data_IF_946682947613
#
_entry.id   IF_946682947613
#
_cell.length_a   1.000
_cell.length_b   1.000
_cell.length_c   1.000
_cell.angle_alpha   90.00
_cell.angle_beta   90.00
_cell.angle_gamma   90.00
#
_symmetry.space_group_name_H-M   'P 1'
#
loop_
_entity.id
_entity.type
_entity.pdbx_description
1 polymer ?
#
# COMPACT_ATOMS: atom_id res chain seq x y z
N UNK A 1 3.36 -6.83 1.79
CA UNK A 1 2.96 -5.28 2.38
C UNK A 1 2.44 -4.45 1.64
N UNK A 2 3.53 -3.69 0.85
CA UNK A 2 3.56 -2.88 0.51
C UNK A 2 2.84 -2.75 -0.59
N UNK A 3 2.46 -3.81 -1.21
CA UNK A 3 1.39 -4.17 -2.49
C UNK A 3 -0.12 -3.18 -2.37
N UNK A 4 -0.50 -3.58 -1.32
CA UNK A 4 -1.69 -3.03 -0.86
C UNK A 4 -1.67 -1.68 -0.90
N UNK A 5 -1.03 -0.69 -0.25
CA UNK A 5 -0.56 0.61 0.06
C UNK A 5 -0.39 1.05 -1.42
N UNK A 6 0.86 1.08 -2.25
CA UNK A 6 1.70 1.76 -3.36
C UNK A 6 1.22 1.30 -4.49
N UNK A 7 0.10 -0.09 -4.93
CA UNK A 7 -0.16 -0.68 -6.12
C UNK A 7 -1.89 -0.73 -5.36
N UNK A 8 -2.68 -1.48 -4.96
CA UNK A 8 -3.85 -1.68 -5.00
C UNK A 8 -5.21 -0.60 -4.30
N UNK A 9 -4.26 -0.20 -3.47
CA UNK A 9 -5.27 1.68 -2.98
C UNK A 9 -5.43 2.38 -4.01
N UNK A 10 -4.35 2.90 -5.03
CA UNK A 10 -4.36 3.92 -6.13
C UNK A 10 -5.17 3.16 -6.88
N UNK A 11 -4.74 2.26 -7.11
CA UNK A 11 -5.63 1.70 -8.71
C UNK A 11 -7.35 1.10 -8.28
N UNK A 12 -7.55 0.73 -7.18
CA UNK A 12 -9.01 0.90 -7.04
C UNK A 12 -9.45 2.80 -6.87
N UNK A 13 -8.64 3.47 -6.22
CA UNK A 13 -9.23 4.20 -5.61
C UNK A 13 -8.81 5.97 -6.71
N UNK A 14 -7.99 5.70 -7.52
CA UNK A 14 -7.23 6.58 -8.50
C UNK A 14 -7.45 6.22 -9.81
N UNK A 15 -7.85 5.01 -10.05
CA UNK A 15 -8.05 4.56 -11.32
C UNK A 15 -9.10 3.85 -11.85
N UNK A 16 -9.76 3.86 -10.68
CA UNK A 16 -11.20 3.08 -11.03
C UNK A 16 -11.01 1.84 -11.34
N UNK A 17 -10.08 0.84 -11.06
CA UNK A 17 -9.86 -0.52 -11.40
C UNK A 17 -11.13 -1.41 -9.98
N UNK A 18 -11.29 -2.63 -10.17
CA UNK A 18 -12.09 -3.23 -9.44
C UNK A 18 -11.25 -4.30 -9.14
N UNK A 19 -11.99 -5.11 -7.87
CA UNK A 19 -10.90 -6.56 -7.37
C UNK A 19 -11.28 -7.38 -8.55
N UNK A 20 -12.02 -7.56 -9.61
CA UNK A 20 -11.89 -8.37 -11.03
C UNK A 20 -11.58 -7.80 -11.89
N UNK A 21 -10.55 -6.07 -12.33
CA UNK A 21 -9.37 -6.38 -12.79
C UNK A 21 -8.36 -7.53 -13.44
N UNK A 22 -8.47 -7.63 -14.38
CA UNK A 22 -7.65 -8.85 -15.11
C UNK A 22 -6.03 -8.35 -15.42
N UNK A 23 -5.12 -9.11 -14.73
CA UNK A 23 -3.60 -8.67 -15.80
C UNK A 23 -3.57 -10.53 -15.76
N UNK A 24 -2.27 -10.51 -16.92
CA UNK A 24 -2.14 -11.73 -17.69
C UNK A 24 -0.87 -12.19 -16.72
N UNK A 25 -0.60 -13.05 -15.76
CA UNK A 25 0.42 -13.51 -14.56
C UNK A 25 1.50 -14.13 -15.87
N UNK A 26 2.65 -13.71 -16.45
CA UNK A 26 3.24 -14.35 -17.34
C UNK A 26 4.91 -13.85 -17.20
N UNK A 27 5.79 -14.37 -17.87
CA UNK A 27 7.02 -13.68 -17.65
C UNK A 27 7.31 -12.55 -18.01
N UNK A 28 7.70 -11.54 -17.10
CA UNK A 28 7.83 -9.91 -17.27
C UNK A 28 8.80 -9.41 -16.45
N UNK A 29 9.50 -8.21 -16.99
CA UNK A 29 10.55 -7.44 -17.00
C UNK A 29 10.18 -6.16 -16.70
N UNK A 30 10.98 -5.65 -15.51
CA UNK A 30 11.24 -4.03 -15.40
C UNK A 30 11.42 -3.67 -16.56
N UNK A 31 11.45 -2.34 -17.13
CA UNK A 31 12.12 -1.50 -17.95
C UNK A 31 13.37 -1.40 -17.75
N UNK A 32 14.20 -1.92 -16.85
CA UNK A 32 15.62 -1.94 -17.01
C UNK A 32 15.97 -3.74 -17.27
N UNK A 33 15.21 -4.07 -17.73
CA UNK A 33 15.33 -5.57 -18.35
C UNK A 33 15.51 -6.42 -17.27
N UNK A 34 15.41 -6.37 -15.91
CA UNK A 34 15.90 -7.26 -14.86
C UNK A 34 14.57 -7.96 -14.69
N UNK A 35 14.34 -9.51 -14.84
CA UNK A 35 13.31 -10.11 -14.94
C UNK A 35 12.39 -9.90 -13.18
N UNK A 36 10.93 -9.88 -13.20
CA UNK A 36 9.57 -9.74 -12.24
C UNK A 36 9.52 -11.03 -11.92
N UNK A 37 9.99 -11.91 -10.59
CA UNK A 37 9.89 -13.12 -10.15
C UNK A 37 8.46 -13.25 -9.42
N UNK A 38 7.84 -14.20 -9.43
CA UNK A 38 6.61 -14.68 -8.34
C UNK A 38 7.39 -14.73 -6.96
N UNK A 39 6.89 -14.61 -5.61
CA UNK A 39 7.63 -15.55 -4.64
C UNK A 39 8.40 -16.98 -4.50
N UNK A 40 7.47 -18.01 -5.25
CA UNK A 40 8.24 -19.09 -5.01
C UNK A 40 8.50 -19.77 -5.65
N UNK A 41 8.87 -20.77 -5.66
CA UNK A 41 10.02 -21.18 -5.94
C UNK A 41 10.59 -21.74 -7.46
N UNK A 42 9.09 -22.04 -8.18
CA UNK A 42 9.07 -22.45 -9.51
C UNK A 42 8.50 -21.26 -10.20
N UNK A 43 8.69 -19.79 -9.90
CA UNK A 43 7.76 -19.26 -9.96
C UNK A 43 6.74 -19.01 -11.22
N UNK A 44 5.77 -19.33 -10.63
CA UNK A 44 4.68 -20.15 -11.03
C UNK A 44 3.43 -18.74 -11.60
N UNK A 45 3.21 -19.06 -13.15
CA UNK A 45 2.41 -18.27 -14.01
C UNK A 45 1.09 -18.78 -14.42
N UNK A 46 0.52 -17.93 -13.25
CA UNK A 46 -1.44 -18.41 -13.42
C UNK A 46 -2.32 -18.15 -14.93
N UNK A 47 -1.30 -17.15 -15.71
CA UNK A 47 -1.84 -16.65 -16.84
C UNK A 47 -3.12 -15.40 -16.47
N UNK A 48 -4.77 -15.71 -16.82
CA UNK A 48 -5.07 -14.26 -16.30
C UNK A 48 -5.70 -14.22 -14.77
N UNK A 49 -5.54 -13.20 -14.26
CA UNK A 49 -5.47 -13.21 -12.87
C UNK A 49 -5.90 -11.74 -12.53
N UNK A 50 -7.09 -12.23 -11.93
CA UNK A 50 -7.94 -10.66 -11.33
C UNK A 50 -6.39 -10.00 -9.93
N UNK A 51 -7.03 -8.98 -10.18
CA UNK A 51 -6.71 -8.04 -8.41
C UNK A 51 -6.64 -8.68 -7.00
N UNK A 52 -8.11 -9.74 -6.88
CA UNK A 52 -8.11 -10.37 -5.75
C UNK A 52 -7.35 -11.27 -5.76
N UNK A 53 -7.33 -12.25 -6.61
CA UNK A 53 -6.03 -13.50 -6.64
C UNK A 53 -4.92 -13.08 -6.53
N UNK A 54 -4.81 -11.17 -7.05
CA UNK A 54 -3.24 -11.22 -7.21
C UNK A 54 -3.00 -11.23 -5.51
N UNK A 55 -3.56 -10.23 -4.93
CA UNK A 55 -3.66 -10.21 -3.55
C UNK A 55 -3.85 -11.44 -2.51
N UNK A 56 -4.67 -12.42 -2.73
CA UNK A 56 -4.87 -13.33 -1.54
C UNK A 56 -3.21 -14.18 -2.50
N UNK A 57 -2.78 -14.44 -3.06
CA UNK A 57 -1.43 -15.28 -3.43
C UNK A 57 -0.33 -14.50 -3.71
N UNK A 58 -0.32 -12.93 -3.19
CA UNK A 58 0.51 -12.31 -3.37
C UNK A 58 1.64 -12.29 -4.69
N UNK A 59 0.85 -12.13 -5.93
CA UNK A 59 1.59 -12.35 -7.05
C UNK A 59 2.50 -10.92 -7.14
N UNK A 60 3.98 -11.03 -7.47
CA UNK A 60 4.40 -9.92 -7.55
C UNK A 60 4.18 -9.23 -9.21
N UNK A 61 4.16 -9.94 -10.03
CA UNK A 61 3.86 -9.64 -11.57
C UNK A 61 2.93 -9.02 -11.90
N UNK A 62 1.89 -9.07 -11.09
CA UNK A 62 0.45 -8.55 -11.31
C UNK A 62 0.49 -7.52 -10.60
N UNK A 63 0.95 -7.16 -9.27
CA UNK A 63 1.46 -5.91 -8.91
C UNK A 63 2.45 -4.86 -9.67
N UNK A 64 3.20 -5.49 -10.06
CA UNK A 64 4.35 -4.50 -10.65
C UNK A 64 3.42 -4.15 -12.27
N UNK A 65 2.87 -4.65 -12.65
CA UNK A 65 1.98 -4.58 -14.48
C UNK A 65 1.34 -3.27 -13.95
N UNK A 66 0.56 -3.58 -12.91
CA UNK A 66 -0.62 -2.84 -11.68
C UNK A 66 0.31 -1.49 -11.51
N UNK A 67 0.84 -1.56 -10.55
CA UNK A 67 1.53 0.05 -10.61
C UNK A 67 2.30 0.49 -12.18
N UNK A 68 3.05 -0.19 -13.15
CA UNK A 68 3.17 0.30 -13.95
C UNK A 68 2.30 1.33 -14.73
N UNK A 69 0.78 0.35 -15.15
CA UNK A 69 -0.44 1.26 -15.40
C UNK A 69 -0.53 2.43 -14.65
N UNK A 70 -0.72 2.49 -13.66
CA UNK A 70 -1.14 3.64 -13.24
C UNK A 70 -0.49 4.72 -13.13
N UNK A 71 1.17 4.56 -13.19
CA UNK A 71 2.43 4.86 -12.56
C UNK A 71 2.79 4.54 -11.56
N UNK A 72 4.26 4.54 -11.24
CA UNK A 72 4.86 4.45 -9.68
C UNK A 72 4.60 6.22 -9.16
N UNK A 73 4.68 7.19 -9.73
CA UNK A 73 4.45 8.15 -8.86
C UNK A 73 3.10 8.22 -8.31
N UNK A 74 1.80 7.84 -8.99
CA UNK A 74 0.42 8.04 -8.23
C UNK A 74 0.73 6.98 -6.71
N UNK A 75 1.69 5.79 -6.90
CA UNK A 75 2.06 4.65 -6.07
C UNK A 75 2.68 5.72 -4.84
N UNK A 76 4.00 6.16 -5.57
CA UNK A 76 4.45 7.11 -4.61
C UNK A 76 3.76 7.74 -3.54
N UNK A 77 2.92 9.10 -4.54
CA UNK A 77 1.87 9.58 -3.46
C UNK A 77 0.63 9.42 -2.89
N UNK A 78 0.26 8.22 -2.97
CA UNK A 78 -0.55 7.30 -1.83
C UNK A 78 -0.14 7.16 -0.85
N UNK A 79 1.53 6.61 -0.68
CA UNK A 79 2.85 6.16 0.21
C UNK A 79 2.66 6.98 1.22
N UNK A 80 3.11 8.15 0.59
CA UNK A 80 3.06 9.82 1.58
C UNK A 80 1.80 9.92 2.14
N UNK A 81 0.51 9.81 1.43
CA UNK A 81 -0.45 10.19 1.97
C UNK A 81 -1.35 9.33 3.08
N UNK A 82 -0.89 7.85 2.85
CA UNK A 82 -0.71 6.71 4.05
C UNK A 82 0.41 7.05 5.21
N UNK A 83 0.91 8.09 4.97
CA UNK A 83 1.69 8.65 6.25
C UNK A 83 3.38 8.13 6.19
N UNK A 84 3.44 7.47 5.26
CA UNK A 84 4.81 7.04 5.14
C UNK A 84 5.82 8.20 4.51
N UNK A 85 6.63 8.75 5.47
CA UNK A 85 7.25 9.41 5.32
C UNK A 85 9.24 9.57 4.70
N UNK A 86 9.59 8.44 4.27
CA UNK A 86 10.88 8.15 4.49
C UNK A 86 11.29 7.49 2.61
N UNK A 87 10.39 7.97 1.87
CA UNK A 87 10.30 7.61 0.67
C UNK A 87 11.65 8.57 -0.05
N UNK A 88 12.07 8.24 -0.75
CA UNK A 88 12.99 9.00 -1.94
C UNK A 88 12.34 9.42 -2.98
N UNK A 89 12.15 11.27 -2.90
CA UNK A 89 11.06 11.03 -4.45
C UNK A 89 11.98 11.82 -5.69
N UNK A 90 12.07 10.79 -5.87
CA UNK A 90 13.20 10.43 -7.31
C UNK A 90 13.04 9.34 -8.22
N UNK A 91 12.41 9.31 -9.64
CA UNK A 91 12.67 8.09 -10.57
C UNK A 91 13.27 7.40 -11.12
N UNK A 92 15.00 7.95 -9.88
CA UNK A 92 16.05 6.69 -10.22
C UNK A 92 16.47 5.93 -8.92
N UNK A 93 15.35 6.31 -8.18
CA UNK A 93 15.02 5.61 -6.49
C UNK A 93 13.79 5.20 -6.16
N UNK A 94 12.93 5.76 -5.41
CA UNK A 94 11.72 5.35 -5.33
C UNK A 94 10.29 5.29 -6.05
N UNK A 95 10.60 6.22 -6.87
CA UNK A 95 9.38 6.55 -8.16
C UNK A 95 9.65 5.61 -9.17
N UNK A 96 9.74 4.25 -8.77
CA UNK A 96 10.20 3.83 -9.73
C UNK A 96 9.26 1.98 -9.54
N UNK A 97 9.48 1.28 -10.20
CA UNK A 97 8.61 -0.55 -10.69
C UNK A 97 8.74 -1.07 -9.19
N UNK A 98 9.92 -1.15 -8.67
CA UNK A 98 10.36 -2.05 -7.52
C UNK A 98 9.11 -1.09 -6.23
N UNK A 99 8.75 -0.16 -6.26
CA UNK A 99 7.83 0.55 -5.24
C UNK A 99 6.84 -0.65 -5.14
N UNK A 100 6.14 -1.59 -6.26
CA UNK A 100 5.21 -2.10 -5.98
C UNK A 100 5.21 -3.54 -4.79
N UNK A 101 6.48 -3.94 -4.89
CA UNK A 101 7.00 -4.94 -3.74
C UNK A 101 7.86 -4.10 -2.66
N UNK A 102 7.54 -3.07 -2.31
CA UNK A 102 8.37 -2.78 -1.20
C UNK A 102 10.50 -2.01 -1.65
N UNK A 103 10.30 -2.80 -2.68
CA UNK A 103 12.16 -1.80 -2.82
C UNK A 103 11.75 -0.42 -3.18
N UNK A 104 12.32 0.18 -2.05
CA UNK A 104 12.50 1.70 -1.28
C UNK A 104 13.95 1.93 -0.67
N UNK A 105 14.22 2.72 -0.70
CA UNK A 105 15.96 3.14 -0.40
C UNK A 105 15.75 2.86 1.33
N UNK A 106 15.01 3.90 1.85
CA UNK A 106 15.25 3.79 3.31
C UNK A 106 14.68 2.86 4.03
N UNK A 107 13.75 2.50 3.03
CA UNK A 107 12.90 1.31 4.24
C UNK A 107 11.33 2.20 4.70
N UNK A 108 10.88 1.64 5.78
CA UNK A 108 10.08 2.41 6.26
C UNK A 108 9.85 1.73 7.49
N UNK A 109 9.36 2.74 9.02
CA UNK A 109 9.07 2.41 10.20
C UNK A 109 8.17 1.72 10.36
N UNK A 110 7.96 0.57 11.57
CA UNK A 110 6.95 0.10 12.22
C UNK A 110 5.78 0.46 11.97
N UNK A 111 6.22 1.56 13.16
CA UNK A 111 4.93 2.94 13.12
C UNK A 111 3.86 3.42 11.93
N UNK A 112 4.81 3.89 10.80
CA UNK A 112 4.59 4.43 9.50
C UNK A 112 3.18 3.28 8.89
N UNK A 113 3.84 2.16 8.82
CA UNK A 113 3.66 0.88 8.45
C UNK A 113 2.32 0.24 9.06
N UNK A 114 2.18 1.06 10.38
CA UNK A 114 0.96 0.44 11.08
C UNK A 114 -0.24 1.30 10.89
N UNK A 115 0.77 2.44 11.00
CA UNK A 115 -0.82 3.54 10.43
C UNK A 115 -1.27 3.69 8.96
N UNK A 116 -0.26 3.27 8.02
CA UNK A 116 -1.00 2.77 7.08
C UNK A 116 -1.89 1.84 6.96
N UNK A 117 -2.07 1.01 7.43
CA UNK A 117 -2.81 -0.22 7.48
C UNK A 117 -4.09 -0.11 8.18
N UNK A 118 -3.47 0.43 9.40
CA UNK A 118 -4.97 1.44 10.44
C UNK A 118 -5.96 2.47 9.51
N UNK A 119 -5.73 3.15 8.78
CA UNK A 119 -6.38 4.04 8.07
C UNK A 119 -6.90 3.07 6.91
N UNK A 120 -6.34 2.04 6.40
CA UNK A 120 -7.32 1.34 5.48
C UNK A 120 -8.74 1.03 6.52
N UNK A 121 -8.55 0.14 7.60
CA UNK A 121 -9.10 -0.62 8.73
C UNK A 121 -9.88 0.50 8.97
N UNK A 122 -9.80 1.33 9.08
CA UNK A 122 -10.30 2.91 9.40
C UNK A 122 -11.18 3.56 8.27
N UNK A 123 -11.91 3.01 7.82
CA UNK A 123 -12.88 3.43 6.47
C UNK A 123 -12.02 4.32 5.68
N UNK A 124 -10.44 3.95 5.67
CA UNK A 124 -9.75 4.89 4.59
C UNK A 124 -9.54 6.50 4.90
N UNK A 125 -9.60 6.38 6.54
CA UNK A 125 -8.95 7.65 6.97
C UNK A 125 -8.01 7.71 7.72
N UNK A 126 -6.68 7.79 7.89
CA UNK A 126 -5.19 8.07 8.24
C UNK A 126 -5.28 8.85 9.37
N UNK A 127 -4.98 8.46 10.65
CA UNK A 127 -4.93 9.20 12.07
C UNK A 127 -3.44 9.21 12.15
N UNK A 128 -2.63 10.25 12.12
CA UNK A 128 -1.29 10.69 12.52
C UNK A 128 -0.84 10.18 13.96
N UNK A 129 -0.02 8.63 13.94
CA UNK A 129 0.24 8.62 15.21
C UNK A 129 0.70 9.11 16.34
N UNK A 130 0.28 9.12 17.60
CA UNK A 130 0.66 10.26 18.76
C UNK A 130 0.83 8.98 19.73
N UNK A 131 1.53 9.85 20.73
CA UNK A 131 2.34 8.74 21.94
C UNK A 131 2.10 9.26 23.22
N UNK A 132 1.34 10.47 23.57
CA UNK A 132 0.44 11.07 24.66
C UNK A 132 -0.77 11.74 24.09
N UNK A 133 -2.16 11.90 24.92
CA UNK A 133 -3.04 12.51 24.59
C UNK A 133 -3.34 13.94 24.65
N UNK A 134 -2.15 14.45 25.84
CA UNK A 134 -2.09 16.00 26.33
C UNK A 134 -0.73 16.00 27.16
N UNK A 135 -0.44 17.14 27.16
CA UNK A 135 0.78 17.51 28.30
C UNK A 135 -0.05 18.44 29.35
N UNK A 136 0.23 18.20 30.42
CA UNK A 136 -0.19 19.58 31.75
C UNK A 136 1.35 20.30 31.92
N UNK A 137 1.18 21.89 32.33
CA UNK A 137 2.03 21.97 33.21
C UNK A 137 1.71 21.91 35.34
N UNK A 138 2.71 22.58 35.77
CA UNK A 138 2.14 22.36 37.30
C UNK A 138 0.87 22.99 37.34
N UNK A 139 0.67 24.02 37.14
CA UNK A 139 -0.74 24.40 37.89
C UNK A 139 -1.85 24.30 37.00
N UNK A 140 -1.91 23.21 36.35
CA UNK A 140 -2.94 22.07 35.56
C UNK A 140 -3.02 22.96 34.15
N UNK A 141 -2.73 23.59 33.51
CA UNK A 141 -2.47 24.07 32.11
C UNK A 141 -2.49 22.93 31.15
N UNK A 142 -3.58 23.19 30.21
CA UNK A 142 -2.82 22.17 29.56
C UNK A 142 -1.81 23.06 28.24
N UNK A 143 -0.77 22.27 27.94
CA UNK A 143 0.69 23.13 27.09
C UNK A 143 0.51 22.44 25.88
N UNK A 144 -0.35 21.09 25.91
CA UNK A 144 -0.19 20.35 24.44
C UNK A 144 -1.64 19.78 24.46
N UNK A 145 -2.63 19.74 23.37
CA UNK A 145 -3.64 18.94 23.66
C UNK A 145 -3.88 18.47 22.26
N UNK A 146 -3.74 16.53 22.10
CA UNK A 146 -4.05 15.80 21.15
C UNK A 146 -4.89 15.14 21.16
N UNK A 147 -5.83 15.12 22.23
CA UNK A 147 -7.39 14.45 22.31
C UNK A 147 -8.21 14.77 21.07
N UNK A 148 -7.86 15.39 20.68
CA UNK A 148 -8.60 15.77 19.16
C UNK A 148 -7.93 15.19 17.88
N UNK A 149 -8.30 13.76 17.62
CA UNK A 149 -7.10 13.55 16.55
C UNK A 149 -7.28 14.33 15.02
N UNK A 150 -6.39 15.01 14.66
CA UNK A 150 -6.58 15.02 12.60
C UNK A 150 -6.45 13.79 12.11
N UNK A 151 -7.58 13.89 11.01
CA UNK A 151 -8.01 12.76 10.17
C UNK A 151 -7.71 13.48 8.93
N UNK A 152 -6.79 12.41 8.05
CA UNK A 152 -6.93 12.68 6.98
C UNK A 152 -7.49 11.47 5.66
N UNK A 153 -8.53 11.88 5.03
CA UNK A 153 -8.94 10.66 3.87
C UNK A 153 -7.98 10.63 2.87
N UNK A 154 -7.36 9.30 2.83
CA UNK A 154 -6.23 8.83 2.48
C UNK A 154 -7.10 7.85 0.75
N UNK A 155 -8.03 7.09 1.59
CA UNK A 155 -9.16 6.21 0.23
C UNK A 155 -10.20 6.61 0.31
N UNK A 156 -11.29 6.65 -0.61
CA UNK A 156 -12.82 6.15 -0.22
C UNK A 156 -13.29 5.37 0.88
N UNK A 157 -14.37 4.75 1.21
CA UNK A 157 -14.44 4.18 2.21
C UNK A 157 -15.06 3.25 1.24
N UNK A 158 -15.57 3.20 0.51
CA UNK A 158 -16.10 1.70 -0.51
C UNK A 158 -14.41 1.07 -0.32
N UNK A 159 -13.80 1.42 -1.14
CA UNK A 159 -12.20 1.11 -1.64
C UNK A 159 -11.00 0.69 -0.46
N UNK A 160 -11.49 1.49 0.86
CA UNK A 160 -11.07 0.68 2.28
C UNK A 160 -11.74 -0.68 2.38
N UNK A 161 -13.07 -0.76 2.44
CA UNK A 161 -13.86 -1.94 2.94
C UNK A 161 -12.96 -3.11 1.75
N UNK A 162 -13.11 -2.54 0.06
CA UNK A 162 -13.07 -4.50 -0.65
C UNK A 162 -11.48 -4.29 -0.49
N UNK A 163 -10.66 -3.44 -0.12
CA UNK A 163 -8.73 -4.04 0.22
C UNK A 163 -9.13 -4.92 1.91
N UNK A 164 -10.05 -4.50 2.36
CA UNK A 164 -10.05 -5.23 3.71
C UNK A 164 -10.86 -6.75 3.53
N UNK A 165 -11.26 -7.00 2.83
CA UNK A 165 -12.26 -8.35 2.64
C UNK A 165 -11.05 -8.85 1.14
N UNK A 166 -10.57 -8.36 0.49
CA UNK A 166 -9.26 -8.69 -0.08
C UNK A 166 -8.36 -9.32 1.12
N UNK A 167 -7.54 -8.31 1.85
CA UNK A 167 -6.83 -8.93 3.19
C UNK A 167 -7.24 -9.95 3.67
N UNK A 168 -8.69 -10.24 4.43
CA UNK A 168 -9.40 -11.29 4.36
C UNK A 168 -9.12 -12.36 3.81
N UNK A 169 -9.14 -12.40 2.75
CA UNK A 169 -8.67 -13.88 1.73
C UNK A 169 -7.30 -14.14 2.00
N UNK A 170 -6.27 -13.41 1.87
CA UNK A 170 -4.99 -13.47 2.25
C UNK A 170 -5.06 -14.15 3.51
N UNK A 171 -5.32 -14.40 4.32
CA UNK A 171 -5.93 -15.09 6.21
C UNK A 171 -6.28 -16.45 5.71
N UNK A 172 -7.37 -16.18 5.02
CA UNK A 172 -8.11 -17.19 5.21
C UNK A 172 -8.17 -18.21 4.03
N UNK A 173 -6.78 -18.05 2.97
CA UNK A 173 -6.86 -19.22 1.79
C UNK A 173 -6.10 -18.47 1.29
N UNK A 174 -5.26 -18.16 1.33
CA UNK A 174 -3.76 -17.02 0.73
C UNK A 174 -2.88 -17.50 1.12
N UNK A 175 -1.27 -16.59 1.05
CA UNK A 175 -0.56 -16.67 1.64
C UNK A 175 0.17 -16.15 3.16
N UNK A 176 -1.33 -15.73 4.01
CA UNK A 176 -1.04 -15.13 5.20
C UNK A 176 -1.18 -16.14 5.99
#
# INVERSE_FOLDING_TARGET
TFKIITTYAPALDYDNMTLSSVYYNAPYTYRNGVPVNNWDSNNTYTGYTTIREAITNSINIVAVKCLTEITPAIGFQYAERFGISTLENSEALDVSQPLALGGITNGVTNLELTGAFAAIANKGQYIKPKFYSHIEGPDGEILIDNRTPVTTRVLKEGNAWLLTSAMEDVVTKGTG
#
